data_IF_750943318802
#
_entry.id   IF_750943318802
#
_cell.length_a   1.000
_cell.length_b   1.000
_cell.length_c   1.000
_cell.angle_alpha   90.00
_cell.angle_beta   90.00
_cell.angle_gamma   90.00
#
_symmetry.space_group_name_H-M   'P 1'
#
loop_
_entity.id
_entity.type
_entity.pdbx_description
1 polymer ?
#
# COMPACT_ATOMS: atom_id res chain seq x y z
N UNK A 1 -12.13 -12.23 -15.68
CA UNK A 1 -11.86 -11.47 -15.62
C UNK A 1 -12.39 -10.77 -14.30
N UNK A 2 -12.18 -10.70 -13.26
CA UNK A 2 -13.42 -10.23 -11.87
C UNK A 2 -12.28 -8.97 -11.73
N UNK A 3 -13.64 -8.11 -10.60
CA UNK A 3 -13.12 -6.93 -10.65
C UNK A 3 -13.64 -7.22 -8.89
N UNK A 4 -12.36 -6.06 -8.07
CA UNK A 4 -12.72 -5.50 -6.73
C UNK A 4 -13.67 -4.19 -7.01
N UNK A 5 -15.17 -4.28 -6.16
CA UNK A 5 -15.37 -2.57 -5.59
C UNK A 5 -15.55 -2.02 -4.97
N UNK A 6 -15.02 -1.09 -4.62
CA UNK A 6 -14.77 0.09 -3.50
C UNK A 6 -15.94 0.92 -3.89
N UNK A 7 -17.08 0.99 -3.18
CA UNK A 7 -17.94 2.17 -3.80
C UNK A 7 -18.28 1.89 -5.43
N UNK A 8 -18.25 3.53 -5.76
CA UNK A 8 -18.20 3.02 -7.52
C UNK A 8 -17.24 3.03 -8.36
N UNK A 9 -15.89 2.62 -7.59
CA UNK A 9 -14.79 1.74 -8.15
C UNK A 9 -14.79 0.73 -8.25
N UNK A 10 -13.97 0.67 -9.50
CA UNK A 10 -13.56 -0.79 -9.95
C UNK A 10 -12.03 -1.23 -10.17
N UNK A 11 -11.55 -1.72 -9.36
CA UNK A 11 -10.71 -2.81 -9.72
C UNK A 11 -10.30 -3.87 -10.46
N UNK A 12 -9.61 -3.74 -11.78
CA UNK A 12 -9.47 -4.77 -12.32
C UNK A 12 -8.48 -5.95 -12.07
N UNK A 13 -9.08 -7.25 -11.17
CA UNK A 13 -8.26 -8.44 -10.70
C UNK A 13 -8.01 -9.40 -11.95
N UNK A 14 -6.30 -9.23 -11.87
CA UNK A 14 -5.35 -9.66 -12.86
C UNK A 14 -5.71 -11.29 -11.62
N UNK A 15 -6.30 -12.48 -11.95
CA UNK A 15 -6.28 -14.33 -11.24
C UNK A 15 -5.01 -14.40 -12.41
N UNK A 16 -4.37 -14.39 -11.47
CA UNK A 16 -2.78 -15.29 -12.22
C UNK A 16 -3.46 -17.23 -11.62
N UNK A 17 -4.11 -17.73 -12.16
CA UNK A 17 -4.46 -19.68 -12.17
C UNK A 17 -3.30 -20.49 -13.36
N UNK A 18 -2.27 -20.89 -12.31
CA UNK A 18 -1.36 -21.94 -12.75
C UNK A 18 -1.30 -23.17 -12.20
N UNK A 19 -1.85 -23.89 -12.95
CA UNK A 19 -2.10 -25.19 -12.21
C UNK A 19 -1.07 -26.04 -12.03
N UNK A 20 -0.13 -25.70 -12.47
CA UNK A 20 1.51 -26.20 -12.61
C UNK A 20 2.42 -25.81 -11.29
N UNK A 21 3.02 -26.30 -10.69
CA UNK A 21 4.07 -26.28 -9.97
C UNK A 21 4.38 -25.63 -8.48
N UNK A 22 3.37 -25.77 -7.47
CA UNK A 22 4.20 -25.32 -6.17
C UNK A 22 5.46 -25.98 -5.93
N UNK A 23 6.64 -25.13 -6.62
CA UNK A 23 8.06 -25.66 -6.51
C UNK A 23 8.47 -23.99 -5.71
N UNK A 24 9.03 -24.69 -4.48
CA UNK A 24 9.70 -24.13 -3.70
C UNK A 24 10.20 -22.52 -3.95
N UNK A 25 9.56 -21.51 -3.59
CA UNK A 25 9.78 -20.23 -3.67
C UNK A 25 11.31 -20.10 -3.05
N UNK A 26 12.52 -19.25 -3.61
CA UNK A 26 13.28 -18.76 -3.00
C UNK A 26 13.50 -18.04 -1.83
N UNK A 27 12.22 -18.27 -0.35
CA UNK A 27 12.14 -17.65 0.35
C UNK A 27 13.22 -16.86 1.20
N UNK A 28 14.50 -17.36 1.10
CA UNK A 28 15.78 -17.43 1.38
C UNK A 28 16.20 -15.77 0.85
N UNK A 29 16.11 -15.62 -0.29
CA UNK A 29 16.90 -14.65 -1.12
C UNK A 29 15.89 -13.17 -0.65
N UNK A 30 14.29 -13.65 -0.64
CA UNK A 30 13.81 -12.26 -0.35
C UNK A 30 13.98 -12.21 1.70
N UNK A 31 14.15 -13.16 1.86
CA UNK A 31 13.84 -12.56 3.76
C UNK A 31 15.58 -12.22 3.92
N UNK A 32 16.58 -12.88 2.98
CA UNK A 32 18.13 -11.92 2.77
C UNK A 32 17.94 -10.71 2.59
N UNK A 33 17.45 -9.87 1.28
CA UNK A 33 17.22 -8.50 0.74
C UNK A 33 16.23 -7.81 1.49
N UNK A 34 15.31 -8.45 2.10
CA UNK A 34 14.43 -7.97 3.48
C UNK A 34 15.32 -7.71 4.74
N UNK A 35 16.23 -8.59 5.25
CA UNK A 35 16.70 -8.38 6.43
C UNK A 35 18.01 -8.01 6.15
N UNK A 36 18.71 -7.47 5.10
CA UNK A 36 20.25 -7.29 4.97
C UNK A 36 20.71 -5.79 5.31
N UNK A 37 19.80 -5.31 5.92
CA UNK A 37 20.52 -3.87 6.17
C UNK A 37 19.40 -2.97 7.20
N UNK A 38 19.84 -3.52 8.65
CA UNK A 38 19.44 -2.63 9.59
C UNK A 38 19.94 -1.73 9.81
N UNK A 39 21.09 -1.28 8.99
CA UNK A 39 22.00 -0.12 9.27
C UNK A 39 21.58 1.37 8.34
N UNK A 40 20.82 1.12 7.47
CA UNK A 40 20.90 2.33 7.01
C UNK A 40 18.40 2.22 6.71
N UNK A 41 18.07 1.98 7.90
CA UNK A 41 16.62 2.14 7.81
C UNK A 41 15.86 3.66 7.35
N UNK A 42 16.79 4.74 7.71
CA UNK A 42 16.17 5.94 7.66
C UNK A 42 16.42 6.19 5.91
N UNK A 43 16.96 5.77 5.26
CA UNK A 43 16.83 5.90 3.98
C UNK A 43 15.89 5.21 2.81
N UNK A 44 14.88 4.87 3.40
CA UNK A 44 13.15 4.44 2.79
C UNK A 44 12.15 3.85 3.88
N UNK A 45 11.10 4.11 3.26
CA UNK A 45 10.02 4.34 3.83
C UNK A 45 9.57 3.10 3.50
N UNK A 46 8.13 2.97 4.16
CA UNK A 46 7.13 1.84 3.85
C UNK A 46 6.91 1.51 2.41
N UNK A 47 6.65 2.03 2.00
CA UNK A 47 6.74 1.86 0.05
C UNK A 47 8.33 1.84 -0.52
N UNK A 48 9.31 1.82 0.20
CA UNK A 48 10.31 1.63 -0.63
C UNK A 48 11.14 0.18 0.12
N UNK A 49 10.32 -0.10 1.62
CA UNK A 49 10.43 -1.45 2.15
C UNK A 49 9.65 -2.38 1.15
N UNK A 50 8.27 -2.47 0.78
CA UNK A 50 7.47 -2.75 0.36
C UNK A 50 7.86 -3.22 -1.25
N UNK A 51 8.29 -2.15 -1.64
CA UNK A 51 8.73 -2.26 -3.14
C UNK A 51 10.31 -2.67 -3.57
N UNK A 52 11.02 -2.54 -2.30
CA UNK A 52 12.40 -3.12 -2.55
C UNK A 52 13.62 -1.91 -3.57
N UNK A 53 12.59 -1.00 -3.13
CA UNK A 53 13.38 0.08 -3.95
C UNK A 53 15.08 1.04 -3.18
N UNK A 54 14.49 0.56 -1.89
CA UNK A 54 15.49 1.24 -0.60
C UNK A 54 15.39 2.78 -0.98
N UNK A 55 14.53 3.46 -1.56
CA UNK A 55 14.45 4.78 -1.49
C UNK A 55 12.93 5.31 -1.17
N UNK A 56 13.07 6.65 -0.67
CA UNK A 56 11.41 6.99 -0.13
C UNK A 56 10.38 6.99 -1.29
N UNK A 57 9.35 6.06 -1.05
CA UNK A 57 8.35 5.75 -2.34
C UNK A 57 7.09 6.12 -1.94
N UNK A 58 6.48 7.27 -2.66
CA UNK A 58 4.88 7.77 -2.45
C UNK A 58 4.55 7.05 -3.37
N UNK A 59 3.34 6.78 -3.65
CA UNK A 59 2.36 6.31 -4.51
C UNK A 59 1.48 7.57 -5.42
N UNK A 60 2.16 8.61 -5.55
CA UNK A 60 1.49 9.75 -6.39
C UNK A 60 3.01 10.12 -6.96
N UNK A 61 2.63 10.92 -7.83
CA UNK A 61 3.48 11.94 -8.52
C UNK A 61 3.58 13.33 -8.13
N UNK A 62 3.07 13.68 -7.16
CA UNK A 62 3.24 14.71 -6.73
C UNK A 62 3.98 14.49 -4.94
N UNK A 63 4.59 15.90 -4.64
CA UNK A 63 4.83 16.01 -3.18
C UNK A 63 3.82 15.89 -2.10
N UNK A 64 4.33 15.39 -0.77
CA UNK A 64 3.21 15.26 0.18
C UNK A 64 2.35 16.27 0.71
N UNK A 65 2.68 17.46 0.73
CA UNK A 65 2.33 18.91 0.89
C UNK A 65 1.99 19.22 0.08
N UNK A 66 1.42 18.65 -1.62
CA UNK A 66 1.18 19.00 -2.24
C UNK A 66 -0.64 18.05 -2.47
N UNK A 67 0.03 16.25 -2.32
CA UNK A 67 -1.49 15.82 -1.95
C UNK A 67 -2.00 16.20 -0.93
N UNK A 68 -1.65 16.86 0.25
CA UNK A 68 -2.46 17.05 1.60
C UNK A 68 -3.51 17.88 1.05
N UNK A 69 -3.04 18.90 0.31
CA UNK A 69 -3.79 20.15 -0.27
C UNK A 69 -4.57 19.31 -1.04
N UNK A 70 -4.71 18.61 -2.06
CA UNK A 70 -5.44 18.11 -3.15
C UNK A 70 -6.78 17.49 -2.36
N UNK A 71 -6.46 16.55 -0.90
CA UNK A 71 -7.12 16.13 -0.40
C UNK A 71 -8.16 17.20 0.41
N UNK A 72 -7.47 18.29 0.84
CA UNK A 72 -8.21 18.84 1.31
C UNK A 72 -9.41 20.00 1.11
N UNK A 73 -8.27 20.68 -0.32
CA UNK A 73 -9.67 21.36 -1.54
C UNK A 73 -10.47 20.82 -1.49
N UNK A 74 -10.50 19.04 -1.95
CA UNK A 74 -11.93 17.79 -2.03
C UNK A 74 -12.28 18.29 -1.72
N UNK A 75 -11.90 18.00 0.47
CA UNK A 75 -13.06 17.80 1.22
C UNK A 75 -13.91 19.31 1.39
N UNK A 76 -12.85 20.45 1.02
CA UNK A 76 -13.52 21.87 1.10
C UNK A 76 -14.68 22.12 0.53
N UNK A 77 -14.93 21.57 -1.19
CA UNK A 77 -15.42 21.59 -1.78
C UNK A 77 -16.59 20.52 -1.92
N UNK A 78 -17.17 20.12 -1.04
CA UNK A 78 -17.99 19.19 -0.59
C UNK A 78 -17.88 18.17 -0.75
N UNK A 79 -16.84 17.18 -1.34
CA UNK A 79 -16.58 15.77 -1.29
C UNK A 79 -16.55 15.39 0.13
N UNK A 80 -16.98 13.89 0.47
CA UNK A 80 -16.96 13.28 1.57
C UNK A 80 -15.64 12.39 1.66
N UNK A 81 -15.67 12.41 3.05
CA UNK A 81 -14.09 11.42 3.50
C UNK A 81 -14.06 10.22 2.75
N UNK A 82 -15.29 9.68 2.70
CA UNK A 82 -15.72 8.15 1.62
C UNK A 82 -15.49 8.37 0.31
N UNK A 83 -15.56 9.36 0.06
CA UNK A 83 -15.27 9.62 -1.75
C UNK A 83 -14.41 9.98 -2.04
N UNK A 84 -13.48 10.87 -0.82
CA UNK A 84 -11.75 10.67 -0.78
C UNK A 84 -11.09 9.50 -0.78
N UNK A 85 -11.35 8.65 -0.13
CA UNK A 85 -10.72 7.50 0.10
C UNK A 85 -10.96 6.93 -1.65
N UNK A 86 -12.47 6.61 -1.81
CA UNK A 86 -12.18 5.98 -3.62
C UNK A 86 -11.70 6.82 -4.44
N UNK A 87 -11.08 7.81 -4.68
CA UNK A 87 -11.02 8.80 -5.49
C UNK A 87 -9.27 8.70 -5.35
N UNK A 88 -8.99 9.04 -4.65
CA UNK A 88 -7.18 8.71 -3.97
C UNK A 88 -7.13 7.67 -4.05
N UNK A 89 -7.50 6.15 -3.56
CA UNK A 89 -7.04 5.31 -3.73
C UNK A 89 -6.36 4.63 -5.27
N UNK A 90 -7.80 5.09 -5.76
CA UNK A 90 -7.69 4.75 -7.05
C UNK A 90 -6.21 5.19 -7.78
N UNK A 91 -5.94 6.72 -7.47
CA UNK A 91 -4.85 7.28 -8.14
C UNK A 91 -4.01 6.79 -7.96
N UNK A 92 -3.80 6.67 -6.34
CA UNK A 92 -2.48 5.92 -5.72
C UNK A 92 -2.57 4.26 -6.75
N UNK A 93 -3.46 3.76 -6.75
CA UNK A 93 -3.19 2.66 -7.54
C UNK A 93 -2.64 2.80 -8.92
N UNK A 94 -3.39 3.13 -9.42
CA UNK A 94 -3.20 3.37 -11.19
C UNK A 94 -1.66 4.18 -11.23
N UNK A 95 -1.32 4.97 -10.26
CA UNK A 95 0.02 5.47 -10.08
C UNK A 95 1.27 3.76 -9.87
N UNK A 96 1.04 3.30 -8.75
CA UNK A 96 1.36 2.66 -8.66
C UNK A 96 1.34 1.09 -9.45
N UNK A 97 0.82 0.87 -10.24
CA UNK A 97 0.42 0.29 -11.69
C UNK A 97 1.74 0.69 -12.88
N UNK A 98 1.74 1.78 -13.06
CA UNK A 98 2.47 2.26 -14.00
C UNK A 98 3.99 2.43 -13.94
N UNK A 99 4.07 2.89 -12.36
CA UNK A 99 5.56 2.69 -11.71
C UNK A 99 6.25 1.86 -11.52
N UNK A 100 5.23 0.52 -11.56
CA UNK A 100 5.64 -0.75 -11.34
C UNK A 100 4.96 -2.00 -12.43
N UNK A 101 5.09 -1.39 -13.91
CA UNK A 101 4.28 -2.05 -14.90
C UNK A 101 5.02 -3.29 -14.98
N UNK A 102 4.24 -4.31 -15.11
CA UNK A 102 4.56 -6.06 -15.50
C UNK A 102 5.13 -6.12 -14.26
N UNK A 103 5.15 -5.78 -13.22
CA UNK A 103 5.93 -6.12 -12.31
C UNK A 103 5.08 -6.50 -10.70
N UNK A 104 4.06 -5.22 -11.15
CA UNK A 104 2.71 -5.01 -10.18
C UNK A 104 1.19 -5.99 -10.71
N UNK A 105 0.55 -6.02 -9.72
CA UNK A 105 -1.05 -6.48 -10.30
C UNK A 105 -1.83 -6.61 -9.54
N UNK A 106 -2.93 -6.73 -9.34
CA UNK A 106 -3.96 -5.83 -8.35
C UNK A 106 -4.58 -7.50 -8.05
N UNK A 107 -4.73 -8.12 -6.51
CA UNK A 107 -5.23 -9.06 -6.29
C UNK A 107 -6.51 -9.01 -5.07
N UNK A 108 -7.43 -9.92 -5.64
CA UNK A 108 -8.62 -10.15 -4.54
C UNK A 108 -8.33 -9.82 -3.08
N UNK A 109 -7.45 -10.03 -2.86
CA UNK A 109 -7.35 -10.82 -0.78
C UNK A 109 -6.06 -11.26 -0.28
N UNK A 110 -6.06 -11.16 0.58
CA UNK A 110 -4.78 -11.48 1.96
C UNK A 110 -4.29 -12.95 1.37
N UNK A 111 -5.83 -13.66 0.77
CA UNK A 111 -5.78 -14.46 0.44
C UNK A 111 -5.25 -15.30 -0.73
N UNK A 112 -5.27 -14.43 -1.47
CA UNK A 112 -5.12 -14.47 -3.22
C UNK A 112 -3.74 -15.54 -3.08
N UNK A 113 -3.82 -16.63 -4.37
CA UNK A 113 -2.42 -17.29 -4.81
C UNK A 113 -1.24 -16.36 -6.04
N UNK A 114 -0.29 -16.34 -5.18
CA UNK A 114 0.46 -15.80 -6.30
C UNK A 114 1.74 -16.81 -6.44
N UNK A 115 2.34 -15.70 -7.62
CA UNK A 115 3.46 -16.56 -8.11
C UNK A 115 4.54 -16.45 -7.08
N UNK A 116 5.49 -17.90 -7.69
CA UNK A 116 6.57 -17.97 -6.56
C UNK A 116 7.82 -17.04 -6.38
N UNK A 117 7.47 -16.13 -7.41
CA UNK A 117 8.60 -15.21 -7.47
C UNK A 117 8.10 -13.69 -7.18
N UNK A 118 6.61 -13.96 -6.37
CA UNK A 118 5.84 -12.52 -6.39
C UNK A 118 5.83 -12.45 -4.55
N UNK A 119 5.53 -11.14 -4.14
CA UNK A 119 5.14 -10.99 -2.58
C UNK A 119 3.94 -10.45 -2.29
N UNK A 120 3.06 -10.77 -1.54
CA UNK A 120 1.43 -10.09 -1.15
C UNK A 120 2.30 -8.72 -0.58
N UNK A 121 1.17 -7.86 -0.92
CA UNK A 121 1.33 -6.32 -0.39
C UNK A 121 -0.30 -5.68 -0.15
N UNK A 122 -0.21 -5.21 1.00
CA UNK A 122 -1.26 -4.51 1.28
C UNK A 122 -1.07 -3.01 1.62
N UNK A 123 -2.16 -2.36 0.72
CA UNK A 123 -2.05 -0.55 1.02
C UNK A 123 -2.99 -0.25 1.53
N UNK A 124 -3.06 0.70 2.54
CA UNK A 124 -4.00 1.47 2.61
C UNK A 124 -3.75 2.70 3.02
N UNK A 125 -5.25 3.89 2.52
CA UNK A 125 -4.95 5.06 3.01
C UNK A 125 -5.21 5.44 4.56
N UNK A 126 -5.47 6.63 4.78
CA UNK A 126 -5.28 7.33 6.67
C UNK A 126 -5.66 8.74 5.43
N UNK A 127 -7.10 9.27 5.62
CA UNK A 127 -7.55 10.56 5.61
C UNK A 127 -8.55 10.96 6.68
N UNK A 128 -8.28 12.10 7.76
CA UNK A 128 -8.87 12.12 8.97
C UNK A 128 -8.95 13.75 8.93
N UNK A 129 -9.87 14.14 8.40
CA UNK A 129 -9.91 15.48 8.36
C UNK A 129 -10.35 16.15 9.80
N UNK A 130 -9.25 17.32 10.22
CA UNK A 130 -9.38 18.13 11.34
C UNK A 130 -9.86 19.53 11.32
N UNK A 131 -9.77 20.08 12.20
CA UNK A 131 -10.51 21.93 11.93
C UNK A 131 -9.56 22.10 13.08
N UNK A 132 -9.09 23.59 12.85
CA UNK A 132 -8.36 24.37 13.75
C UNK A 132 -9.31 25.19 14.50
N UNK A 133 -8.83 26.28 15.34
CA UNK A 133 -10.08 27.22 16.06
C UNK A 133 -10.65 28.37 15.39
N UNK A 134 -9.95 28.60 13.57
CA UNK A 134 -10.99 29.29 12.82
C UNK A 134 -12.02 28.60 12.15
N UNK A 135 -12.27 27.29 12.44
CA UNK A 135 -13.03 26.54 11.55
C UNK A 135 -12.59 25.96 10.28
N UNK A 136 -11.07 26.27 10.13
CA UNK A 136 -10.44 26.03 8.81
C UNK A 136 -9.82 24.05 8.79
N UNK A 137 -10.50 24.11 7.53
CA UNK A 137 -10.21 22.31 7.51
C UNK A 137 -8.60 22.32 7.00
N UNK A 138 -7.94 20.85 7.69
CA UNK A 138 -6.84 20.32 7.64
C UNK A 138 -6.86 19.13 7.62
N UNK A 139 -5.97 18.36 6.53
CA UNK A 139 -5.68 16.97 6.67
C UNK A 139 -4.82 16.27 6.69
N UNK A 140 -4.74 15.43 7.99
CA UNK A 140 -4.01 14.38 7.95
C UNK A 140 -4.51 13.14 6.87
N UNK A 141 -3.22 13.18 6.51
CA UNK A 141 -3.23 12.38 5.31
C UNK A 141 -1.90 11.52 5.17
N UNK A 142 -2.23 10.39 5.55
CA UNK A 142 -0.87 9.45 5.42
C UNK A 142 -1.57 8.44 4.55
N UNK A 143 -0.05 7.07 4.05
CA UNK A 143 -0.53 5.70 3.55
C UNK A 143 0.60 4.98 4.07
N UNK A 144 0.17 3.55 3.95
CA UNK A 144 0.90 2.62 4.41
C UNK A 144 0.80 0.84 4.00
N UNK A 145 1.55 0.26 3.82
CA UNK A 145 2.43 -0.72 3.11
C UNK A 145 2.60 -1.93 4.56
N UNK A 146 2.05 -2.84 3.97
CA UNK A 146 2.35 -4.14 4.78
C UNK A 146 2.87 -5.23 3.24
N UNK A 147 3.51 -6.26 4.10
CA UNK A 147 4.15 -7.50 2.89
C UNK A 147 4.06 -8.18 3.88
N UNK A 148 3.58 -9.76 3.09
CA UNK A 148 3.29 -10.82 3.26
C UNK A 148 4.58 -11.49 2.66
N UNK A 149 5.22 -12.44 3.55
CA UNK A 149 6.33 -13.47 3.11
C UNK A 149 5.32 -14.64 3.92
N UNK A 150 6.54 -15.73 3.42
CA UNK A 150 5.67 -16.99 3.83
C UNK A 150 5.63 -17.24 5.56
N UNK A 151 6.39 -16.20 6.06
CA UNK A 151 6.31 -16.15 7.71
C UNK A 151 5.46 -15.43 8.17
N UNK A 152 4.95 -14.70 7.46
CA UNK A 152 4.00 -13.58 8.05
C UNK A 152 3.85 -12.07 7.42
N UNK A 153 2.99 -11.50 7.99
CA UNK A 153 3.08 -10.22 7.54
C UNK A 153 4.47 -8.90 8.31
N UNK A 154 5.39 -8.07 7.61
CA UNK A 154 5.26 -7.12 8.22
C UNK A 154 5.41 -6.13 7.40
N UNK A 155 6.00 -4.90 8.16
CA UNK A 155 5.92 -3.53 7.91
C UNK A 155 7.37 -3.00 8.43
N UNK A 156 7.12 -1.65 7.67
CA UNK A 156 8.30 -0.70 8.22
C UNK A 156 7.54 0.79 8.31
N UNK A 157 7.38 1.14 9.80
CA UNK A 157 6.54 2.57 9.92
C UNK A 157 7.81 3.87 9.72
N UNK A 158 7.98 4.58 8.97
CA UNK A 158 8.89 5.72 8.28
C UNK A 158 9.80 5.15 8.22
N UNK A 159 10.95 5.72 9.21
CA UNK A 159 12.60 5.46 8.97
C UNK A 159 12.68 4.09 10.40
N UNK A 160 11.53 3.89 10.77
CA UNK A 160 11.83 2.45 12.15
C UNK A 160 12.30 0.96 11.36
N UNK A 161 12.91 0.26 12.14
CA UNK A 161 13.54 -1.05 11.52
C UNK A 161 11.97 -1.90 10.89
N UNK A 162 12.12 -2.64 9.93
CA UNK A 162 10.92 -3.83 10.04
C UNK A 162 10.60 -4.68 10.76
N UNK A 163 9.35 -4.60 11.15
CA UNK A 163 8.80 -5.72 11.84
C UNK A 163 7.68 -6.62 11.70
N UNK A 164 7.90 -7.51 12.35
CA UNK A 164 6.44 -8.59 11.82
C UNK A 164 5.01 -8.05 12.79
N UNK A 165 4.01 -8.11 12.26
CA UNK A 165 2.75 -7.65 12.52
C UNK A 165 1.68 -9.04 12.66
N UNK A 166 0.54 -8.84 13.33
CA UNK A 166 -0.72 -9.32 13.00
C UNK A 166 -1.66 -8.64 11.76
N UNK A 167 -1.78 -9.51 10.69
CA UNK A 167 -2.54 -8.70 9.97
C UNK A 167 -3.91 -8.28 10.52
N UNK A 168 -4.60 -8.20 11.44
CA UNK A 168 -5.93 -7.83 11.94
C UNK A 168 -5.15 -7.00 13.39
N UNK A 169 -4.21 -6.47 13.29
CA UNK A 169 -4.72 -5.53 14.40
C UNK A 169 -3.15 -4.39 13.89
N UNK A 170 -2.96 -3.75 14.87
CA UNK A 170 -1.66 -2.59 14.39
C UNK A 170 -1.04 -2.94 13.17
N UNK A 171 -1.33 -2.29 12.32
CA UNK A 171 -0.54 -0.64 12.00
C UNK A 171 -2.18 -0.36 11.45
N UNK A 172 -2.89 -0.83 11.33
CA UNK A 172 -3.96 0.10 10.99
C UNK A 172 -5.27 0.42 11.88
N UNK A 173 -4.45 -0.08 12.97
CA UNK A 173 -5.25 1.26 14.21
C UNK A 173 -5.04 2.80 14.50
N UNK A 174 -3.90 3.05 13.71
CA UNK A 174 -3.63 4.64 13.66
C UNK A 174 -4.61 5.65 12.03
N UNK A 175 -5.56 5.12 12.17
CA UNK A 175 -6.72 5.97 11.04
C UNK A 175 -6.74 5.77 9.95
N UNK A 176 -6.28 4.39 9.88
CA UNK A 176 -5.95 3.54 8.65
C UNK A 176 -7.17 3.30 8.17
N UNK A 177 -8.21 3.39 8.31
CA UNK A 177 -9.86 3.08 8.10
C UNK A 177 -10.20 2.87 6.79
N UNK A 178 -9.37 3.10 5.85
CA UNK A 178 -9.89 2.97 4.42
C UNK A 178 -10.24 2.04 3.79
N UNK A 179 -10.79 1.53 2.78
CA UNK A 179 -10.36 0.21 1.88
C UNK A 179 -8.68 -0.27 1.67
N UNK A 180 -8.91 -1.41 1.82
CA UNK A 180 -7.38 -2.37 1.87
C UNK A 180 -7.31 -3.07 0.47
N UNK A 181 -6.52 -2.14 -0.11
CA UNK A 181 -5.99 -3.15 -1.95
C UNK A 181 -4.69 -3.89 -1.94
N UNK A 182 -5.10 -4.81 -2.53
CA UNK A 182 -3.93 -5.92 -2.22
C UNK A 182 -3.15 -6.35 -3.74
N UNK A 183 -1.86 -6.37 -3.57
CA UNK A 183 -1.24 -6.54 -4.93
C UNK A 183 -0.82 -7.68 -4.67
N UNK A 184 -0.14 -8.34 -5.67
CA UNK A 184 1.32 -9.40 -6.09
C UNK A 184 2.58 -8.55 -7.29
N UNK A 185 3.61 -8.26 -6.08
CA UNK A 185 4.24 -8.22 -6.89
C UNK A 185 6.10 -8.76 -6.89
N UNK A 186 6.54 -8.51 -8.13
CA UNK A 186 7.79 -9.42 -8.44
C UNK A 186 8.51 -8.20 -8.29
N UNK A 187 9.81 -8.55 -7.07
CA UNK A 187 10.69 -7.79 -6.80
C UNK A 187 11.58 -7.82 -7.99
#
# INVERSE_FOLDING_TARGET
MSTIRFGNFELKIDNYYDDEDFESYDYLNIKKRRNADNTDTEDYNCGGYAFETYSWYSPYNTDFDERCDEVRDFLRNGGSVEDAFEIFLQVDTESMLEDFEGRLRVVESERAIIRDDEVLIAYRLRIIPRYDEDGEIYVDHDFHYLVRDKVGWRHKQGSLIPEFIEFTKEPWSNGYDGPIVFFAFKP
#
